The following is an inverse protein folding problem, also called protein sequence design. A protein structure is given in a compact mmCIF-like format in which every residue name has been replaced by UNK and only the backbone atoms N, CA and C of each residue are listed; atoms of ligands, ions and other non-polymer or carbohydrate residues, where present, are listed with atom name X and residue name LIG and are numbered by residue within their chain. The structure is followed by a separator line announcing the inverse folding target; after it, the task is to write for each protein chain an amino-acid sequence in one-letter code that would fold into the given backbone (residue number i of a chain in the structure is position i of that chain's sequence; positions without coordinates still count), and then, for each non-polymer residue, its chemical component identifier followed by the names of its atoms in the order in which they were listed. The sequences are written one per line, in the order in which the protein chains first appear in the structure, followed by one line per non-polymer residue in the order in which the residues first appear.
data_IF_913550044269
#
_entry.id   IF_913550044269
#
_cell.length_a   1.000
_cell.length_b   1.000
_cell.length_c   1.000
_cell.angle_alpha   90.00
_cell.angle_beta   90.00
_cell.angle_gamma   90.00
#
_symmetry.space_group_name_H-M   'P 1'
#
loop_
_entity.id
_entity.type
_entity.pdbx_description
1 polymer ?
#
# COMPACT_ATOMS: atom_id res chain seq x y z
N UNK A 1 9.98 1.00 -24.18
CA UNK A 1 10.46 1.18 -22.82
C UNK A 1 9.73 1.85 -21.83
N UNK A 2 9.62 1.58 -20.76
CA UNK A 2 8.42 2.13 -19.69
C UNK A 2 9.86 3.68 -19.15
N UNK A 3 9.41 4.74 -19.41
CA UNK A 3 9.79 6.16 -18.75
C UNK A 3 10.62 5.73 -17.09
N UNK A 4 9.60 4.82 -16.16
CA UNK A 4 10.36 4.52 -14.85
C UNK A 4 11.16 3.30 -14.93
N UNK A 5 10.95 2.49 -16.03
CA UNK A 5 12.44 1.79 -16.19
C UNK A 5 14.00 2.19 -16.50
N UNK A 6 13.76 3.57 -17.69
CA UNK A 6 14.23 3.83 -18.16
C UNK A 6 15.41 5.03 -16.63
N UNK A 7 14.29 5.78 -16.35
CA UNK A 7 15.02 6.13 -14.96
C UNK A 7 15.94 5.65 -13.82
N UNK A 8 14.88 4.40 -13.64
CA UNK A 8 15.43 3.08 -12.98
C UNK A 8 16.78 2.86 -13.29
N UNK A 9 17.40 2.71 -14.64
CA UNK A 9 18.40 2.20 -14.93
C UNK A 9 19.42 3.21 -15.02
N UNK A 10 18.95 4.48 -15.43
CA UNK A 10 20.15 5.47 -15.36
C UNK A 10 20.86 6.24 -13.60
N UNK A 11 19.69 5.58 -12.87
CA UNK A 11 20.07 5.88 -10.91
C UNK A 11 21.39 4.35 -10.75
N UNK A 12 20.81 3.44 -11.04
CA UNK A 12 22.13 2.85 -11.42
C UNK A 12 22.98 2.33 -11.96
N UNK A 13 23.34 3.39 -13.20
CA UNK A 13 24.35 4.09 -13.86
C UNK A 13 25.12 4.85 -12.97
N UNK A 14 24.44 5.88 -12.21
CA UNK A 14 24.94 6.79 -11.80
C UNK A 14 25.73 6.37 -10.16
N UNK A 15 24.58 5.54 -9.52
CA UNK A 15 25.70 4.90 -8.48
C UNK A 15 26.46 4.28 -8.50
N UNK A 16 26.91 3.54 -10.05
CA UNK A 16 27.84 2.70 -10.43
C UNK A 16 29.11 3.52 -10.54
N UNK A 17 29.38 4.72 -11.34
CA UNK A 17 29.99 5.72 -11.40
C UNK A 17 30.38 6.56 -10.57
N UNK A 18 29.43 6.78 -9.28
CA UNK A 18 30.06 7.56 -7.83
C UNK A 18 30.42 6.72 -7.58
N UNK A 19 30.54 5.37 -7.04
CA UNK A 19 31.06 4.21 -6.54
C UNK A 19 32.49 3.96 -6.85
N UNK A 20 32.69 4.39 -8.31
CA UNK A 20 34.39 4.45 -9.17
C UNK A 20 34.97 5.60 -8.94
N UNK A 21 34.25 6.38 -8.89
CA UNK A 21 34.91 7.37 -8.99
C UNK A 21 34.94 7.55 -7.71
N UNK A 22 34.25 7.48 -6.48
CA UNK A 22 35.01 7.80 -4.96
C UNK A 22 36.28 6.48 -5.11
N UNK A 23 36.22 5.56 -5.44
CA UNK A 23 37.35 4.74 -5.12
C UNK A 23 38.79 5.39 -5.70
N UNK A 24 38.72 5.80 -7.26
CA UNK A 24 39.74 6.15 -7.83
C UNK A 24 40.41 7.34 -7.12
N UNK A 25 39.28 8.43 -6.91
CA UNK A 25 39.72 9.58 -5.88
C UNK A 25 40.42 9.46 -4.98
N UNK A 26 40.23 8.17 -3.71
CA UNK A 26 40.83 7.71 -2.70
C UNK A 26 42.16 7.35 -2.88
N UNK A 27 42.66 6.78 -3.82
CA UNK A 27 43.72 5.90 -4.49
C UNK A 27 44.85 6.98 -4.86
N UNK A 28 44.03 8.21 -5.32
CA UNK A 28 44.83 9.21 -5.87
C UNK A 28 45.31 10.65 -4.69
N UNK A 29 44.54 10.15 -3.27
CA UNK A 29 44.40 11.13 -2.01
C UNK A 29 45.95 11.29 -1.64
N UNK A 30 46.98 10.52 -1.41
CA UNK A 30 48.00 11.14 -1.20
C UNK A 30 49.44 10.86 -2.04
N UNK A 31 48.91 10.38 -3.79
CA UNK A 31 49.90 10.56 -4.56
C UNK A 31 49.63 11.10 -5.95
N UNK A 32 48.50 11.86 -5.84
CA UNK A 32 48.25 12.89 -7.02
C UNK A 32 47.39 14.04 -6.62
N UNK A 33 47.75 14.92 -5.82
CA UNK A 33 46.72 16.08 -5.67
C UNK A 33 45.76 16.39 -6.45
N UNK A 34 46.45 16.71 -7.96
CA UNK A 34 45.79 17.17 -8.36
C UNK A 34 44.43 16.37 -9.14
N UNK A 35 44.33 14.94 -9.26
CA UNK A 35 43.54 13.79 -9.73
C UNK A 35 42.54 14.00 -8.62
N UNK A 36 43.44 14.06 -7.18
CA UNK A 36 42.42 13.76 -6.09
C UNK A 36 41.15 14.77 -6.25
N UNK A 37 41.48 16.25 -6.11
CA UNK A 37 40.85 17.15 -6.27
C UNK A 37 39.44 17.27 -7.70
N UNK A 38 40.47 16.55 -8.74
CA UNK A 38 39.49 16.70 -10.17
C UNK A 38 38.78 15.80 -10.15
N UNK A 39 38.92 14.30 -9.61
CA UNK A 39 37.96 13.34 -8.94
C UNK A 39 37.25 13.53 -8.35
N UNK A 40 37.19 14.46 -7.07
CA UNK A 40 36.63 14.80 -6.10
C UNK A 40 34.94 16.15 -6.82
N UNK A 41 35.63 16.75 -7.31
CA UNK A 41 34.47 17.80 -8.23
C UNK A 41 33.59 17.11 -9.04
N UNK A 42 34.70 15.62 -9.84
CA UNK A 42 33.08 15.04 -10.40
C UNK A 42 32.40 13.98 -9.78
N UNK A 43 32.97 13.79 -8.34
CA UNK A 43 32.01 12.53 -7.60
C UNK A 43 30.72 14.02 -7.22
N UNK A 44 31.44 15.23 -6.52
CA UNK A 44 30.28 15.89 -6.29
C UNK A 44 29.11 16.18 -7.20
N UNK A 45 29.42 16.16 -8.50
CA UNK A 45 28.87 16.07 -9.73
C UNK A 45 27.80 15.43 -9.85
N UNK A 46 28.20 13.75 -9.58
CA UNK A 46 27.17 12.98 -9.71
C UNK A 46 26.65 12.67 -8.95
N UNK A 47 27.01 13.19 -7.73
CA UNK A 47 25.89 13.01 -6.41
C UNK A 47 25.08 13.54 -6.02
N UNK A 48 25.03 15.36 -7.20
CA UNK A 48 24.39 16.42 -7.28
C UNK A 48 23.14 15.76 -8.24
N UNK A 49 23.42 14.99 -9.76
CA UNK A 49 22.59 14.54 -10.27
C UNK A 49 22.23 13.45 -9.72
N UNK A 50 22.41 12.52 -9.39
CA UNK A 50 22.09 11.86 -8.72
C UNK A 50 20.67 11.95 -7.82
N UNK A 51 21.16 13.08 -6.38
CA UNK A 51 20.15 13.29 -6.01
C UNK A 51 18.82 14.03 -6.30
N UNK A 52 19.23 14.61 -7.61
CA UNK A 52 18.37 15.64 -8.60
C UNK A 52 16.81 14.29 -9.00
N UNK A 53 17.84 13.60 -9.49
CA UNK A 53 17.10 12.39 -10.04
C UNK A 53 16.55 11.34 -9.67
N UNK A 54 16.73 10.92 -8.30
CA UNK A 54 15.83 10.38 -7.08
C UNK A 54 14.96 11.39 -6.79
N UNK A 55 15.34 12.51 -6.28
CA UNK A 55 14.01 13.55 -6.12
C UNK A 55 13.05 13.25 -7.13
N UNK A 56 13.42 13.58 -8.58
CA UNK A 56 12.31 13.76 -9.91
C UNK A 56 11.63 11.86 -9.67
N UNK A 57 12.28 11.45 -9.13
CA UNK A 57 11.94 9.70 -9.14
C UNK A 57 10.75 9.45 -8.19
N UNK A 58 10.99 9.96 -7.24
CA UNK A 58 10.02 10.48 -5.91
C UNK A 58 9.08 11.10 -6.14
N UNK A 59 8.80 12.65 -7.01
CA UNK A 59 8.05 12.80 -7.45
C UNK A 59 7.00 12.28 -8.29
N UNK A 60 7.73 11.57 -9.02
CA UNK A 60 6.80 10.77 -10.28
C UNK A 60 5.99 9.81 -9.30
N UNK A 61 6.09 8.95 -8.11
CA UNK A 61 5.61 8.03 -7.38
C UNK A 61 5.00 9.04 -6.58
N UNK A 62 4.59 10.48 -5.97
CA UNK A 62 4.03 10.98 -5.64
C UNK A 62 2.76 11.29 -6.11
N UNK A 63 2.79 11.34 -7.31
CA UNK A 63 1.69 11.85 -8.34
C UNK A 63 0.43 10.32 -7.94
N UNK A 64 1.51 9.25 -7.74
CA UNK A 64 0.23 8.45 -7.09
C UNK A 64 0.18 8.69 -5.49
N UNK A 65 -0.22 9.12 -5.10
CA UNK A 65 -0.87 9.07 -3.31
C UNK A 65 -1.11 8.00 -2.94
N UNK A 66 -1.74 7.02 -3.61
CA UNK A 66 -1.57 5.60 -2.97
C UNK A 66 -0.61 4.99 -2.25
N UNK A 67 -0.97 4.50 -1.11
CA UNK A 67 0.58 4.19 -0.19
C UNK A 67 0.42 2.42 -0.68
N UNK A 68 -0.79 2.01 -1.00
CA UNK A 68 -0.65 0.59 -0.92
C UNK A 68 -1.05 -0.01 -2.61
N UNK A 69 -0.56 -0.85 -3.00
CA UNK A 69 -0.80 -1.51 -4.43
C UNK A 69 -2.55 -2.38 -4.51
N UNK A 70 -2.89 -2.12 -5.57
CA UNK A 70 -4.20 -2.19 -5.72
C UNK A 70 -4.51 -3.49 -6.60
N UNK A 71 -5.18 -4.43 -6.30
CA UNK A 71 -5.60 -5.87 -6.94
C UNK A 71 -6.94 -5.61 -7.64
N UNK A 72 -7.16 -5.60 -8.17
CA UNK A 72 -8.60 -5.79 -9.69
C UNK A 72 -9.08 -6.96 -8.67
N UNK A 73 -10.50 -7.10 -8.25
CA UNK A 73 -11.27 -7.88 -7.79
C UNK A 73 -12.61 -7.87 -7.90
N UNK A 74 -13.26 -8.52 -9.00
CA UNK A 74 -14.52 -7.98 -9.13
C UNK A 74 -15.61 -9.80 -7.71
N UNK A 75 -15.61 -9.18 -7.07
CA UNK A 75 -16.67 -9.93 -5.74
C UNK A 75 -17.32 -9.23 -5.31
N UNK A 76 -18.89 -10.01 -4.87
CA UNK A 76 -20.13 -9.26 -4.25
C UNK A 76 -20.00 -9.35 -2.95
N UNK A 77 -20.03 -8.14 -2.42
CA UNK A 77 -19.97 -7.77 -1.50
C UNK A 77 -21.28 -6.75 -0.77
N UNK A 78 -21.60 -7.27 0.74
CA UNK A 78 -22.67 -7.20 1.35
C UNK A 78 -22.33 -5.95 2.52
N UNK A 79 -22.83 -4.54 2.42
CA UNK A 79 -22.43 -3.88 3.18
C UNK A 79 -23.39 -3.08 4.36
N UNK A 80 -22.90 -3.26 5.80
CA UNK A 80 -24.24 -3.44 6.39
C UNK A 80 -23.39 -1.80 7.82
N UNK A 81 -24.49 -0.91 7.66
CA UNK A 81 -24.34 0.22 7.86
C UNK A 81 -25.88 0.35 9.20
N UNK A 82 -25.57 -0.75 10.09
CA UNK A 82 -26.86 -0.89 10.75
C UNK A 82 -27.99 -0.56 10.25
N UNK A 83 -28.27 0.61 9.81
CA UNK A 83 -29.60 1.24 9.56
C UNK A 83 -30.04 0.48 8.08
N UNK A 84 -29.15 0.26 7.57
CA UNK A 84 -29.67 0.08 5.86
C UNK A 84 -28.50 -0.88 5.35
N UNK A 85 -28.66 -1.76 4.54
CA UNK A 85 -27.68 -3.17 4.22
C UNK A 85 -27.64 -2.90 2.45
N UNK A 86 -26.52 -2.81 1.93
CA UNK A 86 -26.01 -2.48 0.32
C UNK A 86 -25.53 -3.67 -0.38
N UNK A 87 -25.93 -4.36 -1.32
CA UNK A 87 -25.51 -5.08 -2.20
C UNK A 87 -24.16 -4.18 -3.07
N UNK A 88 -23.06 -5.01 -3.33
CA UNK A 88 -22.35 -3.55 -4.18
C UNK A 88 -20.94 -4.63 -4.55
N UNK A 89 -20.48 -4.25 -5.61
CA UNK A 89 -19.30 -5.18 -6.17
C UNK A 89 -17.60 -4.71 -5.72
N UNK A 90 -16.69 -5.58 -5.37
CA UNK A 90 -15.59 -4.80 -5.24
C UNK A 90 -15.11 -4.72 -6.58
N UNK A 91 -14.50 -3.53 -7.00
CA UNK A 91 -13.36 -3.05 -8.15
C UNK A 91 -11.84 -3.43 -7.97
N UNK A 92 -11.79 -2.81 -6.64
CA UNK A 92 -9.95 -3.31 -6.66
C UNK A 92 -10.16 -3.09 -5.07
N UNK A 93 -8.92 -4.08 -4.54
CA UNK A 93 -8.92 -3.83 -3.04
C UNK A 93 -7.55 -4.05 -2.80
N UNK A 94 -7.12 -3.54 -1.65
CA UNK A 94 -5.46 -3.39 -0.75
C UNK A 94 -5.28 -3.81 0.48
N UNK A 95 -4.37 -4.00 0.93
CA UNK A 95 -3.87 -4.26 2.55
C UNK A 95 -4.62 -3.22 3.43
N UNK A 96 -5.05 -2.00 3.06
CA UNK A 96 -6.07 -0.97 3.48
C UNK A 96 -7.18 -0.58 3.37
N UNK A 97 -7.63 -1.24 2.20
CA UNK A 97 -9.54 -1.23 1.83
C UNK A 97 -9.39 -1.20 0.61
N UNK A 98 -10.94 -0.52 0.26
CA UNK A 98 -11.43 -1.48 -0.93
C UNK A 98 -11.90 -0.09 -2.03
N UNK A 99 -12.54 -0.25 -2.96
CA UNK A 99 -13.59 0.23 -3.81
C UNK A 99 -14.30 -0.64 -4.19
N UNK A 100 -15.74 0.19 -3.47
CA UNK A 100 -17.07 -0.82 -4.16
C UNK A 100 -17.78 0.01 -4.75
N UNK A 101 -18.69 -1.05 -5.96
CA UNK A 101 -19.17 -0.36 -7.09
C UNK A 101 -20.88 -0.67 -6.55
N UNK A 102 -21.54 0.39 -7.26
CA UNK A 102 -22.90 0.36 -6.52
C UNK A 102 -23.88 1.88 -6.11
N UNK A 103 -24.81 1.66 -6.28
CA UNK A 103 -25.46 2.83 -5.28
C UNK A 103 -25.81 2.73 -3.78
N UNK A 104 -25.01 4.27 -3.50
CA UNK A 104 -24.72 4.46 -1.50
C UNK A 104 -25.56 5.30 -1.66
N UNK A 105 -26.24 5.54 -0.26
CA UNK A 105 -26.31 6.76 0.01
C UNK A 105 -25.83 7.44 1.59
N UNK A 106 -24.78 6.64 1.79
CA UNK A 106 -24.02 6.72 2.33
C UNK A 106 -22.69 8.48 2.62
N UNK A 107 -22.40 8.69 3.88
CA UNK A 107 -21.73 9.87 3.29
C UNK A 107 -19.96 9.28 3.68
N UNK A 108 -19.85 10.36 3.72
CA UNK A 108 -17.64 10.26 4.28
C UNK A 108 -18.01 9.78 5.88
N UNK A 109 -17.38 9.62 5.95
CA UNK A 109 -16.84 9.21 7.44
C UNK A 109 -18.09 7.85 8.16
N UNK A 110 -18.73 7.75 7.44
CA UNK A 110 -20.13 6.12 7.70
C UNK A 110 -18.90 5.29 7.59
N UNK A 111 -19.70 4.40 8.70
CA UNK A 111 -19.01 3.01 9.35
C UNK A 111 -19.97 1.78 9.04
N UNK A 112 -19.45 1.13 8.11
CA UNK A 112 -19.87 -0.11 7.93
C UNK A 112 -19.21 -1.57 8.29
N UNK A 113 -20.07 -2.56 8.39
CA UNK A 113 -19.75 -3.78 8.60
C UNK A 113 -19.42 -4.15 6.77
N UNK A 114 -18.44 -5.10 6.89
CA UNK A 114 -18.02 -5.54 5.39
C UNK A 114 -18.00 -7.19 5.20
N UNK A 115 -19.32 -7.83 4.71
CA UNK A 115 -19.09 -9.28 4.70
C UNK A 115 -18.85 -9.49 3.23
N UNK A 116 -17.60 -9.87 2.78
CA UNK A 116 -17.34 -10.75 1.89
C UNK A 116 -17.88 -12.27 1.47
N UNK A 117 -18.88 -12.42 0.54
CA UNK A 117 -19.02 -13.87 0.33
C UNK A 117 -18.12 -14.37 -0.62
N UNK A 118 -18.00 -15.72 -0.32
CA UNK A 118 -17.28 -16.56 -1.39
C UNK A 118 -18.44 -17.17 -2.02
N UNK A 119 -18.26 -17.41 -3.45
CA UNK A 119 -18.63 -18.00 -4.04
C UNK A 119 -18.93 -19.07 -4.49
N UNK A 120 -18.13 -20.37 -3.48
CA UNK A 120 -18.20 -21.41 -3.65
C UNK A 120 -18.77 -22.61 -2.05
N UNK A 121 -18.80 -21.69 -1.18
CA UNK A 121 -19.38 -22.64 -0.12
C UNK A 121 -20.63 -21.50 0.66
N UNK A 122 -21.66 -22.05 0.89
CA UNK A 122 -22.52 -21.65 1.44
C UNK A 122 -22.55 -21.82 3.37
N UNK A 123 -21.40 -22.41 3.19
CA UNK A 123 -20.82 -22.17 5.14
C UNK A 123 -20.00 -20.56 5.53
N UNK A 124 -20.39 -19.97 6.34
CA UNK A 124 -19.78 -19.23 7.36
C UNK A 124 -18.25 -19.28 7.46
N UNK A 125 -17.77 -18.94 6.59
CA UNK A 125 -16.29 -18.40 6.05
C UNK A 125 -16.26 -16.98 5.75
N UNK A 126 -17.49 -16.01 5.73
CA UNK A 126 -16.97 -15.08 4.90
C UNK A 126 -16.41 -13.82 5.91
N UNK A 127 -15.15 -13.40 5.10
CA UNK A 127 -14.69 -12.62 5.46
C UNK A 127 -15.11 -11.24 6.11
N UNK A 128 -14.76 -11.13 6.99
CA UNK A 128 -15.35 -10.02 7.58
C UNK A 128 -14.80 -8.72 8.46
N UNK A 129 -14.81 -7.49 7.94
CA UNK A 129 -14.62 -6.44 7.87
C UNK A 129 -15.11 -4.87 8.72
N UNK A 130 -14.85 -4.54 8.99
CA UNK A 130 -15.31 -3.03 9.45
C UNK A 130 -14.39 -1.96 9.04
N UNK A 131 -15.48 -1.36 8.10
CA UNK A 131 -14.45 -0.20 7.49
C UNK A 131 -15.26 1.64 7.75
N UNK A 132 -14.09 2.27 7.34
CA UNK A 132 -15.20 3.82 7.22
C UNK A 132 -15.37 3.95 5.54
N UNK A 133 -16.17 4.80 5.39
CA UNK A 133 -15.83 5.74 4.24
C UNK A 133 -15.29 6.59 4.21
N UNK A 134 -14.15 6.44 3.25
CA UNK A 134 -12.98 7.95 2.90
C UNK A 134 -13.38 8.93 1.26
N UNK A 135 -14.37 7.75 1.26
CA UNK A 135 -14.50 9.17 -0.49
C UNK A 135 -16.35 8.17 -0.77
N UNK A 136 -16.80 9.02 -1.38
CA UNK A 136 -17.87 8.75 -2.51
C UNK A 136 -18.38 9.36 -3.55
N UNK A 137 -18.96 8.55 -4.61
CA UNK A 137 -19.32 9.10 -5.89
C UNK A 137 -20.49 8.13 -6.75
N UNK A 138 -20.75 9.05 -7.81
CA UNK A 138 -22.00 8.04 -8.34
C UNK A 138 -21.52 6.80 -8.96
N UNK A 139 -20.64 6.24 -9.12
CA UNK A 139 -19.91 4.84 -9.46
C UNK A 139 -19.88 4.22 -8.01
N UNK A 140 -19.50 4.22 -7.28
CA UNK A 140 -19.35 3.59 -5.91
C UNK A 140 -18.57 4.60 -4.47
N UNK A 141 -18.18 3.64 -3.80
CA UNK A 141 -17.75 4.10 -2.14
C UNK A 141 -16.55 3.42 -2.27
N UNK A 142 -15.47 4.24 -1.56
CA UNK A 142 -14.00 3.74 -1.12
C UNK A 142 -14.44 3.91 0.22
N UNK A 143 -13.47 2.57 0.68
CA UNK A 143 -13.67 2.46 2.25
C UNK A 143 -12.53 1.91 2.34
N UNK A 144 -11.86 2.58 3.71
CA UNK A 144 -10.79 2.18 4.38
C UNK A 144 -10.80 1.35 5.79
N UNK A 145 -10.13 0.20 6.00
CA UNK A 145 -10.21 -1.26 6.98
C UNK A 145 -9.81 -0.34 8.51
N UNK A 146 -11.02 -0.60 9.20
CA UNK A 146 -10.50 0.01 10.59
C UNK A 146 -10.06 -1.35 11.47
N UNK A 147 -10.97 -2.31 11.31
CA UNK A 147 -10.43 -3.51 11.93
C UNK A 147 -11.39 -4.81 11.32
N UNK A 148 -10.57 -5.96 11.28
CA UNK A 148 -10.76 -7.53 11.02
C UNK A 148 -11.12 -8.18 12.05
N UNK A 149 -11.18 -9.47 11.83
CA UNK A 149 -10.58 -10.49 12.29
C UNK A 149 -9.36 -11.20 11.84
N UNK A 150 -8.64 -11.54 12.78
CA UNK A 150 -7.48 -11.71 12.42
C UNK A 150 -7.56 -13.49 11.26
N UNK A 151 -8.01 -14.20 10.84
CA UNK A 151 -8.77 -14.65 9.57
C UNK A 151 -8.97 -14.15 9.01
N UNK A 152 -9.28 -13.35 8.67
CA UNK A 152 -10.06 -12.29 7.77
C UNK A 152 -8.99 -11.58 7.25
N UNK A 153 -7.91 -10.94 7.84
CA UNK A 153 -7.05 -9.98 7.35
C UNK A 153 -6.06 -11.59 6.73
N UNK A 154 -5.48 -12.56 7.29
CA UNK A 154 -4.44 -13.83 7.02
C UNK A 154 -5.38 -13.71 5.12
N UNK A 155 -6.80 -14.05 5.27
CA UNK A 155 -7.31 -14.32 3.72
C UNK A 155 -7.21 -13.17 2.94
N UNK A 156 -7.08 -11.94 3.47
CA UNK A 156 -6.94 -10.65 2.67
C UNK A 156 -5.52 -11.12 1.85
N UNK A 157 -4.56 -11.12 2.75
CA UNK A 157 -2.81 -10.67 2.72
C UNK A 157 -2.39 -12.21 1.50
N UNK A 158 -3.51 -13.81 1.67
CA UNK A 158 -3.05 -14.78 0.71
C UNK A 158 -3.86 -13.66 -0.64
N UNK A 159 -4.92 -13.65 -0.65
CA UNK A 159 -5.80 -13.32 -1.73
C UNK A 159 -5.11 -12.13 -3.04
N UNK A 160 -4.28 -10.93 -1.97
CA UNK A 160 -3.83 -9.78 -2.40
C UNK A 160 -2.28 -10.62 -2.75
N UNK A 161 -1.44 -11.62 -2.31
CA UNK A 161 -0.61 -11.97 -2.61
C UNK A 161 -0.69 -12.90 -3.93
N UNK A 162 -1.82 -13.53 -3.84
CA UNK A 162 -1.85 -14.91 -5.17
C UNK A 162 -2.52 -13.79 -6.45
N UNK A 163 -2.93 -13.14 -6.60
CA UNK A 163 -3.33 -12.04 -7.73
C UNK A 163 -2.64 -10.49 -7.74
N UNK A 164 -1.37 -10.41 -7.41
CA UNK A 164 -0.66 -9.20 -7.84
C UNK A 164 -0.02 -9.86 -9.08
N UNK A 165 0.16 -8.76 -9.62
CA UNK A 165 1.46 -8.46 -10.74
C UNK A 165 2.79 -8.74 -10.54
N UNK A 166 2.96 -8.41 -9.35
CA UNK A 166 4.35 -8.64 -8.78
C UNK A 166 4.45 -8.77 -6.82
N UNK A 167 4.16 -10.10 -6.74
CA UNK A 167 4.17 -10.13 -5.44
C UNK A 167 4.95 -9.42 -4.10
N UNK A 168 6.28 -9.48 -4.86
CA UNK A 168 7.69 -8.58 -4.14
C UNK A 168 7.28 -7.53 -3.35
N UNK A 169 6.43 -6.52 -4.44
CA UNK A 169 6.32 -5.38 -3.96
C UNK A 169 5.00 -5.19 -3.07
N UNK A 170 4.56 -6.29 -2.88
CA UNK A 170 3.20 -6.45 -1.90
C UNK A 170 3.72 -7.38 -0.56
N UNK A 171 4.59 -8.16 -0.56
CA UNK A 171 5.24 -8.50 0.55
C UNK A 171 6.28 -7.34 1.19
N UNK A 172 6.80 -6.37 0.32
CA UNK A 172 7.33 -5.90 0.80
C UNK A 172 6.52 -4.06 1.55
N UNK A 173 5.23 -4.14 0.74
CA UNK A 173 4.00 -3.22 1.73
C UNK A 173 3.58 -4.31 2.94
N UNK A 174 3.06 -5.38 2.81
CA UNK A 174 3.12 -5.92 4.50
C UNK A 174 3.69 -6.00 5.40
N UNK A 175 5.41 -6.18 4.95
CA UNK A 175 6.39 -6.29 6.18
C UNK A 175 6.82 -4.74 6.52
N UNK A 176 6.51 -3.73 5.73
CA UNK A 176 7.19 -2.84 6.22
C UNK A 176 6.47 -1.26 6.60
N UNK A 177 4.77 -1.56 6.76
CA UNK A 177 4.52 -0.92 6.99
C UNK A 177 3.32 -0.69 8.15
N UNK A 178 3.28 -1.34 9.30
CA UNK A 178 2.84 -1.84 10.53
C UNK A 178 1.52 -0.92 10.67
N UNK A 179 0.92 -1.02 9.57
CA UNK A 179 -0.84 -0.10 9.62
C UNK A 179 -1.50 -0.98 10.72
N UNK A 180 -1.56 -2.38 10.56
CA UNK A 180 -2.37 -3.09 11.37
C UNK A 180 -1.98 -3.36 13.14
N UNK A 181 -2.09 -3.59 14.14
CA UNK A 181 -1.93 -3.56 15.21
C UNK A 181 -3.04 -5.14 15.59
N UNK A 182 -2.03 -5.85 16.09
CA UNK A 182 -2.93 -7.08 16.43
C UNK A 182 -3.03 -7.34 18.00
N UNK A 183 -4.12 -7.94 18.47
CA UNK A 183 -5.02 -7.73 19.12
C UNK A 183 -6.01 -9.10 19.73
N UNK A 184 -5.84 -10.09 20.14
CA UNK A 184 -5.78 -11.34 19.80
C UNK A 184 -6.23 -11.77 18.79
N UNK A 185 -7.92 -12.47 18.58
CA UNK A 185 -8.42 -12.74 17.57
C UNK A 185 -8.45 -11.31 16.39
N UNK A 186 -8.34 -9.99 16.88
CA UNK A 186 -8.72 -8.56 16.10
C UNK A 186 -7.22 -8.39 15.29
N UNK A 187 -7.61 -7.65 14.36
CA UNK A 187 -6.56 -6.93 13.42
C UNK A 187 -7.58 -5.68 13.34
N UNK A 188 -6.69 -4.43 14.19
CA UNK A 188 -6.93 -2.77 13.95
C UNK A 188 -5.89 -1.69 13.52
N UNK A 189 -6.90 -1.33 12.83
CA UNK A 189 -5.63 0.08 12.09
C UNK A 189 -5.14 0.59 13.07
N UNK A 190 -3.58 0.92 13.64
CA UNK A 190 -2.87 1.63 14.11
C UNK A 190 -3.41 3.11 13.99
N UNK A 191 -4.00 4.07 13.32
CA UNK A 191 -4.38 5.31 12.82
C UNK A 191 -5.64 5.21 13.45
N UNK A 192 -6.13 4.04 13.71
CA UNK A 192 -8.03 4.27 14.43
C UNK A 192 -8.12 4.81 15.85
N UNK A 193 -7.90 5.67 16.18
CA UNK A 193 -8.70 6.32 18.04
C UNK A 193 -9.66 5.44 19.03
N UNK A 194 -10.54 5.09 17.99
CA UNK A 194 -11.68 4.49 18.48
C UNK A 194 -11.73 3.50 19.47
N UNK A 195 -12.47 3.13 20.04
CA UNK A 195 -13.01 1.80 21.43
C UNK A 195 -13.12 0.73 20.37
N UNK A 196 -11.84 0.18 20.72
CA UNK A 196 -11.70 -1.69 20.61
C UNK A 196 -12.75 -2.51 20.68
N UNK A 197 -13.38 -2.65 22.15
CA UNK A 197 -14.29 -3.09 22.48
C UNK A 197 -15.58 -3.27 21.92
N UNK A 198 -16.03 -1.96 21.50
CA UNK A 198 -16.87 -1.48 20.30
C UNK A 198 -16.97 -2.17 18.72
N UNK A 199 -15.15 -2.62 18.39
CA UNK A 199 -15.03 -3.08 17.35
C UNK A 199 -15.55 -4.94 17.35
N UNK A 200 -14.65 -4.88 18.56
CA UNK A 200 -15.09 -6.29 19.17
C UNK A 200 -16.27 -7.01 19.16
N UNK A 201 -16.99 -6.50 19.20
CA UNK A 201 -18.44 -6.72 19.82
C UNK A 201 -19.34 -6.15 17.87
N UNK A 202 -18.57 -5.26 17.59
CA UNK A 202 -19.20 -5.35 15.86
C UNK A 202 -18.57 -6.88 14.66
N UNK A 203 -17.77 -7.46 15.35
CA UNK A 203 -16.87 -8.52 14.69
C UNK A 203 -17.65 -9.78 15.48
N UNK A 204 -18.37 -9.62 16.20
CA UNK A 204 -18.96 -10.71 17.10
C UNK A 204 -18.02 -11.57 17.69
N UNK A 205 -16.75 -10.57 18.19
CA UNK A 205 -15.95 -10.97 18.90
C UNK A 205 -15.66 -11.63 20.83
N UNK A 206 -15.25 -12.32 21.34
CA UNK A 206 -15.33 -12.03 22.82
C UNK A 206 -14.78 -10.84 23.38
#
# INVERSE_FOLDING_TARGET
MDEKEIKRNRINELRIKAYYTETVRDNYKNIHPGLYQANSYYLERLKQELGELEKSFRDMDDRNQRKFSRVKMQRPVRLDFCSTQYQGVIDDISLCGSFVKGAFKQSKGDICKIDLKDSVSCQEGAVRAIGSIIRCSDSGIAIDFIAMKTESYHWLETELLTRAVDPSVLEDEIFQRSIFEFDDDLVCSSVFNGSRNKLKKLLDLP
#
